data_IF_718044757010
#
_entry.id   IF_718044757010
#
_cell.length_a   1.000
_cell.length_b   1.000
_cell.length_c   1.000
_cell.angle_alpha   90.00
_cell.angle_beta   90.00
_cell.angle_gamma   90.00
#
_symmetry.space_group_name_H-M   'P 1'
#
loop_
_entity.id
_entity.type
_entity.pdbx_description
1 polymer ?
#
# COMPACT_ATOMS: atom_id res chain seq x y z
N UNK A 1 -13.48 -11.02 14.03
CA UNK A 1 -12.66 -10.83 13.57
C UNK A 1 -12.62 -10.38 11.80
N UNK A 2 -12.60 -9.97 10.72
CA UNK A 2 -12.95 -9.96 9.21
C UNK A 2 -11.79 -10.89 8.85
N UNK A 3 -12.34 -12.00 7.67
CA UNK A 3 -11.49 -12.43 6.69
C UNK A 3 -11.64 -12.23 5.72
N UNK A 4 -10.83 -11.77 5.01
CA UNK A 4 -10.80 -11.06 3.66
C UNK A 4 -11.12 -12.50 2.30
N UNK A 5 -11.37 -12.49 1.32
CA UNK A 5 -11.43 -13.38 0.37
C UNK A 5 -9.81 -13.32 -0.39
N UNK A 6 -9.73 -14.19 -1.46
CA UNK A 6 -8.66 -14.27 -2.45
C UNK A 6 -8.07 -12.77 -2.98
N UNK A 7 -8.48 -12.13 -3.42
CA UNK A 7 -8.36 -10.85 -4.03
C UNK A 7 -8.34 -9.52 -3.45
N UNK A 8 -6.82 -9.42 -3.26
CA UNK A 8 -6.57 -8.16 -2.52
C UNK A 8 -5.59 -6.85 -3.26
N UNK A 9 -6.44 -6.05 -3.48
CA UNK A 9 -6.39 -4.56 -4.20
C UNK A 9 -5.12 -3.73 -3.19
N UNK A 10 -3.62 -3.53 -3.55
CA UNK A 10 -3.24 -2.72 -2.97
C UNK A 10 -2.99 -1.26 -3.85
N UNK A 11 -3.55 -0.22 -3.46
CA UNK A 11 -3.40 0.88 -4.09
C UNK A 11 -3.23 2.45 -3.02
N UNK A 12 -3.11 3.63 -3.39
CA UNK A 12 -3.25 4.78 -3.03
C UNK A 12 -4.56 5.42 -2.81
N UNK A 13 -4.88 5.95 -1.73
CA UNK A 13 -6.01 6.90 -1.22
C UNK A 13 -5.83 8.25 -0.93
N UNK A 14 -6.46 9.15 -1.46
CA UNK A 14 -6.15 10.78 -0.97
C UNK A 14 -7.09 10.92 0.00
N UNK A 15 -6.57 11.62 1.08
CA UNK A 15 -7.34 11.95 2.55
C UNK A 15 -7.44 13.83 2.42
N UNK A 16 -8.27 14.02 1.81
CA UNK A 16 -8.61 15.49 1.50
C UNK A 16 -8.01 16.53 2.71
N UNK A 17 -8.01 17.27 2.21
CA UNK A 17 -6.86 18.19 3.36
C UNK A 17 -6.62 19.18 3.02
N UNK A 18 -7.01 20.66 3.29
CA UNK A 18 -6.74 22.06 2.72
C UNK A 18 -5.21 22.87 3.95
N UNK A 19 -5.74 22.60 5.16
CA UNK A 19 -5.19 22.78 6.05
C UNK A 19 -3.53 22.87 5.77
N UNK A 20 -2.50 23.56 6.77
CA UNK A 20 -1.47 23.59 6.82
C UNK A 20 -1.14 22.43 7.32
N UNK A 21 0.04 22.15 7.24
CA UNK A 21 0.67 20.29 7.19
C UNK A 21 2.01 19.77 6.37
N UNK A 22 2.61 19.29 6.92
CA UNK A 22 3.93 19.02 6.34
C UNK A 22 3.80 17.64 5.71
N UNK A 23 3.34 16.90 5.84
CA UNK A 23 2.34 15.85 4.93
C UNK A 23 1.66 15.66 4.55
N UNK A 24 0.97 16.97 3.85
CA UNK A 24 0.28 17.42 3.43
C UNK A 24 0.72 17.05 1.43
N UNK A 25 0.05 16.41 0.56
CA UNK A 25 0.87 16.37 -0.74
C UNK A 25 -0.10 16.88 -1.51
N UNK A 26 0.45 17.30 -2.83
CA UNK A 26 -0.15 17.41 -4.03
C UNK A 26 0.00 16.53 -4.92
N UNK A 27 -1.56 16.08 -5.45
CA UNK A 27 -1.10 15.62 -7.21
C UNK A 27 -2.50 15.95 -7.90
N UNK A 28 -1.98 16.71 -8.99
CA UNK A 28 -3.06 17.21 -10.13
C UNK A 28 -3.99 16.57 -10.62
N UNK A 29 -3.82 14.93 -10.93
CA UNK A 29 -4.31 14.02 -11.61
C UNK A 29 -5.56 13.34 -10.26
N UNK A 30 -5.87 13.87 -9.36
CA UNK A 30 -6.44 13.45 -8.57
C UNK A 30 -8.11 14.25 -8.55
N UNK A 31 -9.08 14.13 -7.92
CA UNK A 31 -10.19 15.19 -7.43
C UNK A 31 -9.88 15.79 -6.01
N UNK A 32 -9.75 15.42 -5.55
CA UNK A 32 -8.65 16.22 -4.42
C UNK A 32 -7.53 16.22 -4.46
N UNK A 33 -7.12 17.47 -5.25
CA UNK A 33 -5.51 17.69 -5.77
C UNK A 33 -4.79 17.89 -4.06
N UNK A 34 -5.23 18.00 -2.95
CA UNK A 34 -4.92 18.56 -1.65
C UNK A 34 -4.95 17.66 -0.23
N UNK A 35 -3.89 16.44 -0.13
CA UNK A 35 -4.48 16.09 0.90
C UNK A 35 -3.41 15.01 1.40
N UNK A 36 -3.67 13.94 2.65
CA UNK A 36 -2.79 13.00 2.64
C UNK A 36 -2.82 11.83 2.26
N UNK A 37 -1.82 11.44 1.60
CA UNK A 37 -1.17 10.13 0.52
C UNK A 37 -1.44 9.07 1.85
N UNK A 38 -2.16 8.06 1.32
CA UNK A 38 -2.20 6.67 2.16
C UNK A 38 -1.79 5.30 1.34
N UNK A 39 -1.73 4.46 1.59
CA UNK A 39 -1.21 3.70 0.80
C UNK A 39 -2.06 2.49 1.47
N UNK A 40 -3.21 1.75 0.64
CA UNK A 40 -4.24 0.93 1.73
C UNK A 40 -4.00 -0.35 0.78
N UNK A 41 -3.88 -1.38 1.40
CA UNK A 41 -4.88 -2.97 1.20
C UNK A 41 -6.06 -3.06 1.44
N UNK A 42 -6.89 -3.66 0.94
CA UNK A 42 -8.30 -3.63 0.63
C UNK A 42 -8.50 -5.23 0.54
N UNK A 43 -9.87 -5.34 0.81
CA UNK A 43 -10.34 -6.83 -0.05
C UNK A 43 -11.36 -6.57 -1.78
N UNK A 44 -11.26 -7.16 -2.47
CA UNK A 44 -11.65 -6.79 -3.96
C UNK A 44 -13.41 -6.77 -3.77
N UNK A 45 -13.76 -7.99 -3.27
CA UNK A 45 -15.36 -7.62 -3.03
C UNK A 45 -16.37 -6.90 -2.38
N UNK A 46 -15.70 -6.49 -1.19
CA UNK A 46 -16.58 -5.96 -0.18
C UNK A 46 -15.82 -4.05 -0.27
N UNK A 47 -14.43 -4.28 -0.51
CA UNK A 47 -13.93 -3.02 -0.68
C UNK A 47 -13.20 -2.70 0.47
N UNK A 48 -13.38 -3.49 1.92
CA UNK A 48 -12.90 -3.81 3.28
C UNK A 48 -11.56 -3.17 3.83
N UNK A 49 -11.14 -2.13 4.12
CA UNK A 49 -9.89 -2.18 4.31
C UNK A 49 -9.03 -2.30 5.27
N UNK A 50 -8.44 -3.34 4.78
CA UNK A 50 -7.72 -4.66 5.90
C UNK A 50 -6.41 -3.96 6.55
N UNK A 51 -5.46 -2.81 6.02
CA UNK A 51 -4.38 -2.17 6.35
C UNK A 51 -4.26 -0.64 5.78
N UNK A 52 -3.61 0.11 6.14
CA UNK A 52 -3.22 1.36 5.84
C UNK A 52 -2.18 2.19 6.27
N UNK A 53 -1.22 2.31 5.37
CA UNK A 53 0.47 3.10 5.75
C UNK A 53 0.75 4.10 5.31
N UNK A 54 0.41 5.65 6.25
CA UNK A 54 0.34 7.06 6.27
C UNK A 54 2.00 7.34 4.92
N UNK A 55 1.37 8.09 4.30
CA UNK A 55 2.87 8.93 3.39
C UNK A 55 3.60 9.57 4.05
N UNK A 56 4.63 9.30 4.65
CA UNK A 56 5.38 10.49 5.58
C UNK A 56 6.49 11.37 4.91
N UNK A 57 6.83 11.31 3.58
CA UNK A 57 8.05 11.92 2.96
C UNK A 57 9.35 11.67 3.04
N UNK A 58 9.73 10.62 4.27
CA UNK A 58 10.94 9.61 4.60
C UNK A 58 10.29 8.66 5.20
N UNK A 59 10.83 7.26 4.69
CA UNK A 59 10.95 6.33 5.48
C UNK A 59 11.87 6.17 6.61
N UNK A 60 11.17 6.32 7.89
CA UNK A 60 12.56 6.65 8.82
C UNK A 60 12.73 5.02 9.12
N UNK A 61 11.84 3.82 8.55
CA UNK A 61 12.61 2.54 8.88
C UNK A 61 13.01 1.87 7.93
N UNK A 62 13.29 2.52 6.89
CA UNK A 62 13.80 2.19 5.44
C UNK A 62 14.99 1.62 5.57
N UNK A 63 15.28 -0.31 5.80
CA UNK A 63 16.30 -0.80 5.36
C UNK A 63 16.82 -0.36 4.39
N UNK A 64 18.15 0.48 3.93
CA UNK A 64 18.70 0.61 3.04
C UNK A 64 18.80 0.13 1.97
N UNK A 65 19.04 -1.12 2.01
CA UNK A 65 18.79 -2.38 0.68
C UNK A 65 17.59 -2.67 0.05
N UNK A 66 16.28 -2.25 1.03
CA UNK A 66 14.97 -2.32 0.56
C UNK A 66 14.63 -1.12 0.11
N UNK A 67 13.97 -1.02 -1.31
CA UNK A 67 13.28 0.27 -1.65
C UNK A 67 12.46 0.32 -1.05
N UNK A 68 11.98 1.61 -1.44
CA UNK A 68 10.65 2.27 -0.36
C UNK A 68 9.59 1.71 -0.85
N UNK A 69 9.32 0.93 -2.21
CA UNK A 69 7.98 0.25 -2.68
C UNK A 69 8.07 -0.52 -1.74
N UNK A 70 8.93 -1.34 -1.92
CA UNK A 70 9.14 -3.34 -1.34
C UNK A 70 8.58 -3.19 0.13
N UNK A 71 9.36 -2.02 0.93
CA UNK A 71 8.98 -1.88 2.17
C UNK A 71 7.66 -1.51 2.68
N UNK A 72 6.63 -0.98 1.39
CA UNK A 72 5.10 -0.80 1.51
C UNK A 72 4.82 -1.77 1.54
N UNK A 73 4.70 -2.64 0.57
CA UNK A 73 4.25 -4.31 -0.21
C UNK A 73 4.31 -4.85 1.21
N UNK A 74 5.55 -4.95 1.44
CA UNK A 74 5.66 -5.96 2.63
C UNK A 74 4.91 -5.67 3.87
N UNK A 75 4.64 -4.45 4.37
CA UNK A 75 4.32 -3.76 5.24
C UNK A 75 2.35 -4.15 5.69
N UNK A 76 2.05 -3.91 4.41
CA UNK A 76 0.94 -3.81 4.33
C UNK A 76 0.50 -5.52 4.10
N UNK A 77 1.51 -6.57 3.23
CA UNK A 77 1.20 -7.55 2.97
C UNK A 77 1.65 -8.27 4.54
N UNK A 78 2.13 -7.74 5.00
CA UNK A 78 2.55 -8.95 6.50
C UNK A 78 1.61 -10.06 6.89
N UNK A 79 0.52 -9.59 7.39
CA UNK A 79 -0.82 -10.12 8.29
C UNK A 79 -1.18 -11.31 6.97
N UNK A 80 -1.36 -10.76 6.04
CA UNK A 80 -2.11 -12.12 4.62
C UNK A 80 -1.07 -12.67 3.90
N UNK A 81 0.53 -13.14 4.49
CA UNK A 81 1.22 -13.70 3.60
C UNK A 81 0.93 -14.63 4.20
N UNK A 82 1.24 -16.04 3.68
CA UNK A 82 1.58 -17.40 3.43
C UNK A 82 -0.26 -17.88 3.79
N UNK A 83 -1.38 -17.19 2.99
CA UNK A 83 -2.72 -17.96 3.01
C UNK A 83 -2.96 -17.84 1.70
N UNK A 84 -2.30 -17.75 0.87
CA UNK A 84 -3.20 -18.01 -0.16
C UNK A 84 -3.81 -17.11 -1.27
N UNK A 85 -3.75 -15.74 -0.60
CA UNK A 85 -4.27 -14.62 -1.30
C UNK A 85 -3.49 -14.15 -2.12
N UNK A 86 -4.61 -13.44 -3.56
CA UNK A 86 -3.77 -13.10 -4.61
C UNK A 86 -3.87 -11.12 -4.86
N UNK A 87 -2.44 -10.78 -4.70
CA UNK A 87 -2.38 -9.00 -4.27
C UNK A 87 -2.11 -8.77 -6.10
N UNK A 88 -3.23 -7.88 -6.25
CA UNK A 88 -3.54 -7.01 -7.54
C UNK A 88 -2.72 -5.41 -7.28
N UNK A 89 -1.85 -4.70 -7.60
CA UNK A 89 -0.92 -3.91 -7.71
C UNK A 89 -0.69 -2.92 -8.52
N UNK A 90 -0.70 -1.94 -9.12
CA UNK A 90 0.41 -1.05 -10.04
C UNK A 90 1.39 -1.06 -10.51
N UNK A 91 1.96 -0.51 -11.49
CA UNK A 91 3.36 -0.74 -12.01
C UNK A 91 4.41 -0.05 -11.16
N UNK A 92 4.01 1.32 -10.07
CA UNK A 92 4.43 1.73 -9.16
C UNK A 92 5.07 0.80 -8.26
N UNK A 93 3.87 -0.27 -7.75
CA UNK A 93 4.62 -1.46 -7.06
C UNK A 93 5.08 -2.21 -7.54
N UNK A 94 5.11 -2.66 -8.73
CA UNK A 94 5.71 -3.80 -9.24
C UNK A 94 6.99 -3.67 -9.37
N UNK A 95 7.83 -5.06 -8.81
CA UNK A 95 9.35 -5.08 -9.27
C UNK A 95 9.69 -6.85 -9.61
N UNK A 96 11.12 -7.14 -10.16
CA UNK A 96 11.19 -8.24 -10.18
C UNK A 96 11.31 -9.42 -8.65
N UNK A 97 11.70 -8.31 -7.91
CA UNK A 97 12.13 -8.57 -6.37
C UNK A 97 11.17 -8.53 -5.64
N UNK A 98 10.12 -7.84 -5.46
CA UNK A 98 8.94 -7.89 -5.37
C UNK A 98 8.06 -9.07 -5.60
N UNK A 99 7.67 -9.43 -7.03
CA UNK A 99 7.45 -10.21 -7.24
C UNK A 99 7.71 -11.63 -6.93
N UNK A 100 9.47 -11.67 -6.56
CA UNK A 100 9.95 -13.16 -6.15
C UNK A 100 9.62 -13.21 -4.62
N UNK A 101 9.34 -12.11 -4.09
CA UNK A 101 8.97 -12.53 -2.72
C UNK A 101 7.92 -12.60 -2.27
N UNK A 102 6.96 -12.07 -2.88
CA UNK A 102 5.52 -12.43 -2.37
C UNK A 102 5.72 -14.14 -3.29
N UNK A 103 6.19 -14.77 -4.04
CA UNK A 103 5.60 -16.09 -5.00
C UNK A 103 6.58 -16.86 -3.87
N UNK A 104 7.88 -16.44 -3.17
CA UNK A 104 8.29 -17.53 -2.14
C UNK A 104 7.95 -17.67 -0.75
N UNK A 105 6.83 -16.53 -0.08
CA UNK A 105 6.42 -16.19 0.50
C UNK A 105 4.49 -16.70 0.62
N UNK A 106 4.71 -17.90 -0.23
CA UNK A 106 3.23 -18.49 -0.25
C UNK A 106 2.07 -17.28 0.03
N UNK A 107 2.38 -16.33 -0.95
CA UNK A 107 1.46 -15.79 -0.84
C UNK A 107 -0.40 -16.01 -0.90
#
# INVERSE_FOLDING_TARGET
VYGPLKELPLDEMTIAFKGKSTLKQYNPKKPDKYGYKVFVLSEANSGYVLQLSMYTGQNADADADLGATHLIVHQLMVQYTGKGHEVYMDSYYTSPAIANELANNDT
#
